data_IF_205940434526
#
_entry.id   IF_205940434526
#
_cell.length_a   1.000
_cell.length_b   1.000
_cell.length_c   1.000
_cell.angle_alpha   90.00
_cell.angle_beta   90.00
_cell.angle_gamma   90.00
#
_symmetry.space_group_name_H-M   'P 1'
#
loop_
_entity.id
_entity.type
_entity.pdbx_description
1 polymer ?
#
# COMPACT_ATOMS: atom_id res chain seq x y z
N UNK A 1 10.73 -18.83 -45.73
CA UNK A 1 11.47 -19.89 -46.13
C UNK A 1 13.48 -19.90 -46.53
N UNK A 2 13.36 -20.57 -46.99
CA UNK A 2 14.95 -20.60 -46.92
C UNK A 2 15.53 -21.01 -48.50
N UNK A 3 16.04 -20.26 -48.72
CA UNK A 3 16.11 -19.66 -50.16
C UNK A 3 18.02 -19.85 -50.43
N UNK A 4 18.73 -19.68 -51.11
CA UNK A 4 20.10 -19.83 -52.07
C UNK A 4 20.77 -18.25 -51.20
N UNK A 5 21.57 -18.18 -50.76
CA UNK A 5 22.32 -16.34 -50.51
C UNK A 5 22.25 -15.87 -51.71
N UNK A 6 22.85 -16.54 -52.65
CA UNK A 6 22.77 -14.84 -54.12
C UNK A 6 21.54 -14.93 -54.57
N UNK A 7 20.21 -15.23 -53.78
CA UNK A 7 18.74 -14.79 -54.28
C UNK A 7 18.19 -13.67 -53.33
N UNK A 8 19.17 -13.46 -52.05
CA UNK A 8 19.10 -11.91 -51.48
C UNK A 8 19.90 -11.30 -51.25
N UNK A 9 20.93 -11.24 -52.32
CA UNK A 9 21.52 -9.72 -52.66
C UNK A 9 21.44 -8.57 -53.32
N UNK A 10 20.10 -8.94 -53.65
CA UNK A 10 19.13 -7.95 -54.52
C UNK A 10 17.91 -7.03 -53.24
N UNK A 11 18.15 -7.95 -52.35
CA UNK A 11 16.86 -7.67 -51.36
C UNK A 11 17.75 -6.32 -50.71
N UNK A 12 16.83 -5.55 -50.24
CA UNK A 12 17.35 -4.19 -49.24
C UNK A 12 17.60 -4.74 -48.04
N UNK A 13 18.61 -4.65 -47.38
CA UNK A 13 19.04 -5.36 -46.12
C UNK A 13 18.92 -3.99 -45.11
N UNK A 14 17.99 -4.17 -43.61
CA UNK A 14 17.91 -3.40 -43.09
C UNK A 14 18.62 -3.61 -42.24
N UNK A 15 19.23 -3.10 -41.74
CA UNK A 15 20.71 -2.81 -40.35
C UNK A 15 19.79 -2.34 -38.94
N UNK A 16 19.63 -2.98 -38.29
CA UNK A 16 18.96 -2.49 -36.47
C UNK A 16 20.42 -2.54 -35.77
N UNK A 17 20.32 -1.31 -35.30
CA UNK A 17 21.77 -1.50 -34.00
C UNK A 17 20.67 -0.75 -32.86
N UNK A 18 21.03 -1.08 -31.46
CA UNK A 18 20.87 -0.04 -29.96
C UNK A 18 22.39 -0.08 -29.63
N UNK A 19 22.30 1.03 -28.92
CA UNK A 19 23.13 1.90 -28.24
C UNK A 19 22.36 2.69 -26.90
N UNK A 20 23.36 2.55 -26.15
CA UNK A 20 23.06 3.53 -24.69
C UNK A 20 23.51 5.05 -25.02
N UNK A 21 22.40 5.71 -25.33
CA UNK A 21 22.51 7.30 -24.74
C UNK A 21 22.18 7.84 -23.49
N UNK A 22 23.10 8.34 -22.72
CA UNK A 22 22.85 9.17 -21.85
C UNK A 22 21.56 10.33 -21.81
N UNK A 23 21.21 10.65 -21.10
CA UNK A 23 20.04 11.55 -21.17
C UNK A 23 20.92 13.21 -21.00
N UNK A 24 21.81 13.11 -21.10
CA UNK A 24 22.43 14.42 -21.25
C UNK A 24 22.83 14.60 -22.68
N UNK A 25 23.11 13.87 -23.41
CA UNK A 25 23.42 14.12 -24.56
C UNK A 25 22.20 13.57 -25.84
N UNK A 26 20.96 14.00 -25.28
CA UNK A 26 19.59 13.63 -26.17
C UNK A 26 19.98 14.42 -27.43
N UNK A 27 20.27 15.58 -27.82
CA UNK A 27 20.37 16.57 -29.33
C UNK A 27 21.28 15.24 -30.27
N UNK A 28 22.65 14.34 -29.43
CA UNK A 28 23.10 13.54 -30.58
C UNK A 28 22.46 12.46 -31.30
N UNK A 29 21.28 11.87 -30.76
CA UNK A 29 20.40 11.18 -32.00
C UNK A 29 19.33 12.62 -32.64
N UNK A 30 18.98 13.45 -32.96
CA UNK A 30 18.54 14.32 -33.77
C UNK A 30 19.47 15.04 -34.81
N UNK A 31 20.99 15.24 -34.45
CA UNK A 31 22.02 15.05 -35.34
C UNK A 31 22.47 14.22 -36.06
N UNK A 32 22.29 12.89 -35.55
CA UNK A 32 22.44 11.76 -36.14
C UNK A 32 21.24 11.26 -37.68
N UNK A 33 20.14 11.90 -37.38
CA UNK A 33 18.98 11.77 -38.25
C UNK A 33 19.24 13.16 -39.38
N UNK A 34 19.62 14.32 -38.53
CA UNK A 34 19.71 15.25 -40.03
C UNK A 34 20.99 14.80 -41.09
N UNK A 35 22.22 14.18 -40.17
CA UNK A 35 23.44 14.00 -41.04
C UNK A 35 22.95 12.06 -41.73
N UNK A 36 22.42 12.18 -41.49
CA UNK A 36 21.93 10.37 -42.25
C UNK A 36 20.42 10.00 -42.15
N UNK A 37 19.59 11.16 -43.35
CA UNK A 37 18.66 10.88 -43.56
C UNK A 37 17.91 9.92 -43.84
N UNK A 38 18.92 8.18 -43.89
CA UNK A 38 18.40 6.88 -44.42
C UNK A 38 18.18 6.07 -42.89
N UNK A 39 18.86 6.66 -41.66
CA UNK A 39 18.68 6.08 -40.03
C UNK A 39 17.09 6.51 -39.91
N UNK A 40 17.03 5.34 -38.87
CA UNK A 40 15.52 5.95 -38.36
C UNK A 40 15.92 5.56 -36.93
N UNK A 41 15.72 6.49 -36.04
CA UNK A 41 16.28 6.83 -34.29
C UNK A 41 14.38 5.97 -34.13
N UNK A 42 14.97 4.92 -33.27
CA UNK A 42 14.01 4.58 -32.52
C UNK A 42 14.07 4.66 -30.72
N UNK A 43 13.31 5.86 -30.21
CA UNK A 43 13.86 6.08 -28.40
C UNK A 43 12.78 5.16 -27.94
N UNK A 44 13.47 4.03 -27.73
CA UNK A 44 13.27 3.14 -26.65
C UNK A 44 13.30 3.62 -25.28
N UNK A 45 14.05 4.89 -24.95
CA UNK A 45 13.79 5.24 -23.53
C UNK A 45 12.58 5.90 -23.33
N UNK A 46 12.25 7.01 -24.34
CA UNK A 46 10.52 7.41 -24.19
C UNK A 46 9.78 6.09 -23.84
N UNK A 47 9.70 5.77 -25.05
CA UNK A 47 8.65 4.52 -24.55
C UNK A 47 8.55 3.67 -23.23
N UNK A 48 9.88 3.28 -22.34
CA UNK A 48 9.70 2.77 -21.09
C UNK A 48 9.22 3.86 -20.16
N UNK A 49 9.79 5.09 -20.56
CA UNK A 49 9.17 6.48 -19.64
C UNK A 49 7.48 6.37 -19.80
N UNK A 50 7.34 5.81 -20.80
CA UNK A 50 5.44 6.30 -20.98
C UNK A 50 4.92 5.19 -20.40
N UNK A 51 5.65 3.91 -20.53
CA UNK A 51 5.12 2.74 -20.02
C UNK A 51 5.02 2.42 -18.37
N UNK A 52 6.13 3.23 -17.84
CA UNK A 52 6.40 3.95 -16.42
C UNK A 52 5.09 5.15 -15.82
N UNK A 53 4.85 5.60 -17.08
CA UNK A 53 3.64 6.70 -16.50
C UNK A 53 2.33 6.31 -16.35
N UNK A 54 2.31 5.27 -17.45
CA UNK A 54 0.86 4.50 -17.34
C UNK A 54 0.80 3.78 -15.68
N UNK A 55 1.79 3.05 -15.54
CA UNK A 55 2.23 1.83 -14.30
C UNK A 55 1.76 2.95 -12.79
N UNK A 56 2.42 4.25 -12.72
CA UNK A 56 2.46 5.19 -12.42
C UNK A 56 0.97 6.13 -11.63
N UNK A 57 0.67 5.69 -13.04
CA UNK A 57 -0.49 6.76 -12.64
C UNK A 57 -1.76 5.28 -12.68
N UNK A 58 -1.68 4.19 -12.79
CA UNK A 58 -2.52 2.73 -12.12
C UNK A 58 -1.96 2.83 -10.47
N UNK A 59 -0.94 2.39 -10.22
CA UNK A 59 -0.68 2.98 -9.10
C UNK A 59 -1.13 3.90 -7.90
N UNK A 60 -1.00 4.75 -8.75
CA UNK A 60 -1.79 6.12 -7.90
C UNK A 60 -2.98 6.18 -7.61
N UNK A 61 -4.06 5.71 -8.64
CA UNK A 61 -5.29 5.26 -8.38
C UNK A 61 -5.45 4.39 -7.72
N UNK A 62 -5.20 3.27 -7.69
CA UNK A 62 -4.86 1.98 -6.44
C UNK A 62 -4.79 2.38 -5.12
N UNK A 63 -4.09 3.53 -4.96
CA UNK A 63 -3.73 3.94 -4.02
C UNK A 63 -4.83 5.39 -3.36
N UNK A 64 -5.53 5.82 -4.47
CA UNK A 64 -6.57 6.62 -3.56
C UNK A 64 -7.63 5.29 -2.73
N UNK A 65 -8.17 4.51 -4.01
CA UNK A 65 -9.08 3.40 -3.30
C UNK A 65 -8.48 2.84 -2.07
N UNK A 66 -7.28 2.84 -1.81
CA UNK A 66 -6.94 1.59 -0.69
C UNK A 66 -6.68 2.78 0.47
N UNK A 67 -6.73 4.16 0.56
CA UNK A 67 -6.64 5.32 1.31
C UNK A 67 -8.35 5.57 1.77
N UNK A 68 -9.20 5.56 0.89
CA UNK A 68 -10.72 5.60 1.13
C UNK A 68 -11.35 3.93 1.56
N UNK A 69 -10.40 3.22 1.50
CA UNK A 69 -10.49 1.41 1.92
C UNK A 69 -10.53 2.17 3.50
N UNK A 70 -9.31 2.25 3.52
CA UNK A 70 -8.10 2.26 4.80
C UNK A 70 -9.16 3.35 5.64
N UNK A 71 -9.56 4.32 5.30
CA UNK A 71 -10.64 5.54 5.99
C UNK A 71 -12.17 5.38 6.45
N UNK A 72 -12.40 4.24 5.30
CA UNK A 72 -13.76 3.51 5.62
C UNK A 72 -13.76 2.45 6.97
N UNK A 73 -12.84 1.38 6.94
CA UNK A 73 -12.24 1.22 8.15
C UNK A 73 -12.16 1.49 9.05
N UNK A 74 -11.57 2.60 9.54
CA UNK A 74 -11.16 3.60 10.89
C UNK A 74 -12.77 3.95 10.86
N UNK A 75 -13.60 4.33 10.40
CA UNK A 75 -15.22 4.53 10.62
C UNK A 75 -15.68 3.29 10.97
N UNK A 76 -15.24 2.45 10.61
CA UNK A 76 -16.22 1.29 11.06
C UNK A 76 -15.98 0.71 12.29
N UNK A 77 -14.46 0.80 12.47
CA UNK A 77 -13.94 0.60 13.51
C UNK A 77 -14.27 1.74 15.13
N UNK A 78 -14.47 2.96 14.64
CA UNK A 78 -14.72 3.69 15.39
C UNK A 78 -16.09 3.73 15.81
N UNK A 79 -17.19 2.98 14.93
CA UNK A 79 -18.68 2.56 15.07
C UNK A 79 -18.46 1.36 16.03
N UNK A 80 -18.26 -0.02 15.71
CA UNK A 80 -17.62 -0.94 16.51
C UNK A 80 -17.61 -0.45 18.14
N UNK A 81 -15.96 0.57 18.52
CA UNK A 81 -15.79 1.16 19.88
C UNK A 81 -17.02 1.88 20.47
N UNK A 82 -17.64 2.39 19.36
CA UNK A 82 -18.77 3.31 20.11
C UNK A 82 -19.50 2.55 20.71
N UNK A 83 -20.53 1.44 20.07
CA UNK A 83 -21.67 0.11 20.17
C UNK A 83 -20.88 -0.33 21.47
N UNK A 84 -19.71 -0.93 22.16
CA UNK A 84 -19.48 -1.94 22.56
C UNK A 84 -18.87 -0.32 24.01
N UNK A 85 -18.71 0.56 23.84
CA UNK A 85 -18.51 1.53 25.11
C UNK A 85 -19.54 1.78 26.03
N UNK A 86 -21.08 1.53 25.33
CA UNK A 86 -22.34 1.86 26.67
C UNK A 86 -21.67 0.17 27.82
N UNK A 87 -21.68 -1.10 26.84
CA UNK A 87 -21.79 -2.07 27.78
C UNK A 87 -20.07 -1.56 28.73
N UNK A 88 -19.30 -1.39 28.39
CA UNK A 88 -18.00 -1.02 28.86
C UNK A 88 -18.29 0.15 30.03
N UNK A 89 -19.27 1.38 29.87
CA UNK A 89 -19.50 2.04 31.06
C UNK A 89 -20.21 1.88 31.98
N UNK A 90 -21.11 0.55 31.86
CA UNK A 90 -21.56 -0.26 33.24
C UNK A 90 -20.57 -0.76 33.96
N UNK A 91 -19.76 -1.50 33.62
CA UNK A 91 -18.48 -2.42 34.34
C UNK A 91 -18.11 -1.46 35.05
N UNK A 92 -17.22 -0.25 34.08
CA UNK A 92 -16.62 0.52 34.99
C UNK A 92 -17.38 1.56 35.98
N UNK A 93 -18.80 1.67 35.69
CA UNK A 93 -19.25 1.90 36.93
C UNK A 93 -19.38 1.07 38.40
N UNK A 94 -19.47 -0.25 38.01
CA UNK A 94 -19.18 -1.24 39.22
C UNK A 94 -17.94 -1.06 39.56
N UNK A 95 -16.88 -1.22 38.24
CA UNK A 95 -15.64 -1.36 39.18
C UNK A 95 -14.85 0.02 39.59
N UNK A 96 -15.70 1.26 39.81
CA UNK A 96 -15.54 2.09 40.36
C UNK A 96 -16.05 2.51 41.72
N UNK A 97 -17.09 1.41 41.57
CA UNK A 97 -18.30 1.65 43.11
C UNK A 97 -17.33 0.49 44.32
N UNK A 98 -16.39 -0.12 43.40
CA UNK A 98 -15.71 -0.82 43.85
C UNK A 98 -14.19 -0.64 44.22
N UNK A 99 -13.54 0.99 44.18
CA UNK A 99 -12.41 1.66 44.03
C UNK A 99 -11.57 1.74 43.22
N UNK A 100 -11.79 1.18 42.01
CA UNK A 100 -10.74 0.87 40.70
C UNK A 100 -10.11 2.03 40.16
N UNK A 101 -8.79 2.14 40.02
CA UNK A 101 -8.66 3.64 39.49
C UNK A 101 -8.51 3.73 37.70
N UNK A 102 -9.14 4.89 37.38
CA UNK A 102 -9.27 5.30 35.91
C UNK A 102 -7.78 4.68 35.08
N UNK A 103 -6.32 4.70 35.86
CA UNK A 103 -5.79 4.34 34.63
C UNK A 103 -5.42 3.44 33.98
N UNK A 104 -5.72 2.26 35.26
CA UNK A 104 -6.11 0.85 34.97
C UNK A 104 -6.95 0.65 33.81
N UNK A 105 -8.22 1.19 33.82
CA UNK A 105 -8.87 0.98 32.78
C UNK A 105 -8.38 1.34 31.25
N UNK A 106 -7.76 2.29 30.99
CA UNK A 106 -6.88 2.81 29.83
C UNK A 106 -6.14 2.14 29.88
N UNK A 107 -5.46 1.15 30.58
CA UNK A 107 -3.97 0.30 29.82
C UNK A 107 -4.96 -0.92 29.45
N UNK A 108 -5.70 -1.73 30.40
CA UNK A 108 -6.28 -2.39 29.03
C UNK A 108 -6.74 -2.62 28.35
N UNK A 109 -7.69 -1.32 27.78
CA UNK A 109 -8.75 -1.01 26.82
C UNK A 109 -6.82 -0.91 25.53
N UNK A 110 -6.04 -0.34 25.77
CA UNK A 110 -5.20 -0.10 24.98
C UNK A 110 -4.38 -1.32 24.61
N UNK A 111 -4.08 -2.15 25.64
CA UNK A 111 -3.29 -3.28 25.49
C UNK A 111 -4.10 -4.12 24.89
N UNK A 112 -5.58 -4.20 24.42
CA UNK A 112 -6.07 -5.13 23.97
C UNK A 112 -6.32 -4.81 22.46
N UNK A 113 -5.91 -3.15 22.40
CA UNK A 113 -6.10 -2.74 20.45
C UNK A 113 -5.19 -2.94 19.79
N UNK A 114 -3.87 -3.07 20.92
CA UNK A 114 -2.62 -3.13 20.34
C UNK A 114 -2.52 -4.76 19.88
N UNK A 115 -3.22 -5.56 20.99
CA UNK A 115 -3.19 -7.43 20.38
C UNK A 115 -3.97 -7.13 19.23
N UNK A 116 -5.36 -6.96 19.25
CA UNK A 116 -6.09 -6.72 18.11
C UNK A 116 -5.25 -6.41 16.49
N UNK A 117 -4.61 -5.47 16.77
CA UNK A 117 -3.89 -4.83 15.97
C UNK A 117 -2.77 -5.43 15.28
N UNK A 118 -2.01 -6.11 16.59
CA UNK A 118 -0.87 -7.16 16.07
C UNK A 118 -1.39 -8.22 15.41
N UNK A 119 -2.42 -8.57 14.95
CA UNK A 119 -3.20 -10.06 14.69
C UNK A 119 -3.96 -9.53 13.64
N UNK A 120 -4.57 -8.27 13.19
CA UNK A 120 -4.63 -7.89 12.09
C UNK A 120 -3.26 -7.96 11.02
N UNK A 121 -2.45 -7.16 11.38
CA UNK A 121 -0.88 -6.66 10.82
C UNK A 121 -0.52 -8.09 10.45
N UNK A 122 -0.43 -8.96 11.46
CA UNK A 122 -0.25 -10.21 11.06
C UNK A 122 -0.84 -10.74 9.77
N UNK A 123 -2.17 -11.08 9.92
CA UNK A 123 -3.08 -11.34 9.20
C UNK A 123 -2.68 -10.73 7.91
N UNK A 124 -2.57 -9.25 7.88
CA UNK A 124 -2.53 -8.26 6.60
C UNK A 124 -1.04 -8.96 6.00
N UNK A 125 0.08 -9.11 6.79
CA UNK A 125 1.60 -9.56 5.87
C UNK A 125 1.34 -10.80 5.85
N UNK A 126 0.96 -11.79 5.66
CA UNK A 126 0.51 -12.87 5.34
C UNK A 126 0.02 -12.70 4.00
N UNK A 127 -1.25 -12.35 4.38
CA UNK A 127 -2.19 -12.01 2.81
C UNK A 127 -0.93 -11.17 1.67
N UNK A 128 -0.51 -10.22 2.15
CA UNK A 128 0.52 -9.40 1.24
C UNK A 128 1.35 -10.51 0.70
N UNK A 129 2.21 -11.02 1.65
CA UNK A 129 3.58 -12.31 1.09
C UNK A 129 2.89 -12.88 0.24
N UNK A 130 1.34 -14.14 0.42
CA UNK A 130 0.83 -14.91 -0.31
C UNK A 130 0.69 -13.97 -2.13
N UNK A 131 -0.26 -12.79 -2.08
CA UNK A 131 -0.15 -12.43 -2.92
C UNK A 131 0.85 -11.86 -3.74
N UNK A 132 1.80 -11.27 -3.61
CA UNK A 132 3.43 -10.81 -3.86
C UNK A 132 3.86 -12.46 -4.14
N UNK A 133 3.75 -13.25 -3.68
CA UNK A 133 4.11 -14.58 -4.01
C UNK A 133 3.62 -14.82 -6.07
N UNK A 134 2.35 -15.06 -5.43
CA UNK A 134 1.58 -15.17 -6.72
C UNK A 134 1.87 -14.63 -8.01
N UNK A 135 2.14 -13.35 -7.64
CA UNK A 135 2.10 -12.23 -8.59
C UNK A 135 3.67 -12.52 -9.02
N UNK A 136 4.51 -12.68 -8.27
CA UNK A 136 5.91 -12.54 -8.99
C UNK A 136 6.11 -13.64 -9.36
N UNK A 137 5.08 -15.11 -9.03
CA UNK A 137 5.81 -16.46 -9.89
C UNK A 137 5.31 -16.38 -11.26
N UNK A 138 3.35 -16.12 -11.48
CA UNK A 138 3.04 -16.50 -12.17
C UNK A 138 2.70 -15.53 -13.20
N UNK A 139 3.02 -14.09 -12.69
CA UNK A 139 2.44 -12.50 -13.23
C UNK A 139 4.07 -11.94 -14.02
N UNK A 140 5.03 -12.27 -12.93
CA UNK A 140 6.14 -11.53 -13.39
C UNK A 140 7.75 -12.08 -13.83
N UNK A 141 7.82 -13.39 -13.26
CA UNK A 141 8.58 -14.78 -13.42
C UNK A 141 9.67 -13.82 -12.81
N UNK A 142 9.35 -13.20 -11.41
CA UNK A 142 10.61 -12.63 -11.01
C UNK A 142 11.25 -13.60 -9.46
N UNK A 143 12.31 -13.50 -8.94
CA UNK A 143 12.41 -14.14 -7.69
C UNK A 143 11.95 -13.40 -6.61
N UNK A 144 10.61 -14.14 -6.36
CA UNK A 144 10.16 -13.91 -4.75
C UNK A 144 10.22 -14.47 -3.32
N UNK A 145 11.37 -13.57 -2.47
CA UNK A 145 11.72 -13.53 -1.06
C UNK A 145 10.63 -12.80 -0.18
N UNK A 146 10.00 -13.18 0.15
CA UNK A 146 9.44 -12.35 1.25
C UNK A 146 10.06 -12.25 2.38
N UNK A 147 10.91 -11.22 2.65
CA UNK A 147 11.42 -11.33 3.81
C UNK A 147 11.17 -10.80 5.18
N UNK A 148 11.82 -11.05 5.95
CA UNK A 148 10.87 -10.89 7.30
C UNK A 148 10.43 -9.88 8.01
N UNK A 149 11.02 -8.79 7.42
CA UNK A 149 11.01 -7.52 7.16
C UNK A 149 8.67 -7.27 6.73
N UNK A 150 8.87 -7.71 6.48
CA UNK A 150 6.91 -7.49 5.53
C UNK A 150 6.22 -8.27 6.97
N UNK A 151 6.38 -8.86 7.79
CA UNK A 151 5.97 -9.38 9.16
C UNK A 151 6.34 -8.33 10.11
N UNK A 152 7.32 -7.91 9.97
CA UNK A 152 7.18 -7.23 11.48
C UNK A 152 6.68 -5.74 11.22
N UNK A 153 6.60 -4.63 9.56
CA UNK A 153 5.73 -4.08 9.38
C UNK A 153 4.47 -3.93 9.34
N UNK A 154 4.18 -5.20 8.93
CA UNK A 154 2.88 -5.88 9.36
C UNK A 154 2.16 -5.62 10.66
N UNK A 155 2.91 -6.30 11.41
CA UNK A 155 2.52 -6.73 12.82
C UNK A 155 2.35 -5.19 13.64
N UNK A 156 3.57 -4.54 13.68
CA UNK A 156 4.12 -2.90 14.00
C UNK A 156 2.84 -2.34 13.66
N UNK A 157 3.07 -2.40 12.15
CA UNK A 157 1.98 -1.05 11.86
C UNK A 157 0.58 -1.17 12.30
N UNK A 158 0.10 -2.48 11.78
CA UNK A 158 -1.33 -3.09 12.70
C UNK A 158 -1.69 -2.89 14.26
N UNK A 159 -0.28 -3.33 14.72
CA UNK A 159 -0.75 -2.34 16.51
C UNK A 159 -0.84 -0.96 16.30
N UNK A 160 0.44 -0.16 15.81
CA UNK A 160 0.45 0.97 16.12
C UNK A 160 -0.69 1.67 15.21
N UNK A 161 -1.42 1.23 14.47
CA UNK A 161 -2.68 1.68 13.94
C UNK A 161 -3.70 1.77 14.14
N UNK A 162 -4.34 0.60 14.82
CA UNK A 162 -5.35 0.02 15.45
C UNK A 162 -5.54 0.52 16.84
N UNK A 163 -4.06 0.52 18.05
CA UNK A 163 -3.88 1.08 18.62
C UNK A 163 -4.08 2.68 18.90
N UNK A 164 -3.73 3.37 18.06
CA UNK A 164 -3.79 4.62 18.07
C UNK A 164 -5.43 4.82 17.57
N UNK A 165 -6.12 4.26 16.21
CA UNK A 165 -7.58 4.72 16.03
C UNK A 165 -8.04 4.20 17.84
N UNK A 166 -8.28 2.70 18.32
CA UNK A 166 -8.75 3.02 19.37
C UNK A 166 -8.46 3.96 20.63
N UNK A 167 -7.09 4.22 20.51
CA UNK A 167 -6.99 5.58 21.74
C UNK A 167 -8.23 6.82 21.49
N UNK A 168 -8.18 6.93 20.05
CA UNK A 168 -8.80 8.30 19.56
C UNK A 168 -10.03 7.84 19.92
N UNK A 169 -10.80 7.25 19.34
CA UNK A 169 -12.21 6.47 19.46
C UNK A 169 -12.62 6.47 20.76
N UNK A 170 -12.16 5.91 21.97
CA UNK A 170 -12.29 6.16 23.32
C UNK A 170 -12.01 7.14 24.17
N UNK A 171 -11.20 8.51 23.50
CA UNK A 171 -11.02 9.68 24.36
C UNK A 171 -12.44 10.26 23.58
N UNK A 172 -12.83 10.34 22.67
CA UNK A 172 -13.76 10.78 22.35
C UNK A 172 -15.11 10.51 22.71
N UNK A 173 -15.48 9.29 23.36
CA UNK A 173 -16.50 8.48 24.05
C UNK A 173 -16.82 8.66 25.81
N UNK A 174 -14.86 8.87 26.08
CA UNK A 174 -15.13 9.42 27.46
C UNK A 174 -15.34 10.95 27.76
N UNK A 175 -15.10 11.80 27.03
CA UNK A 175 -15.19 12.93 26.59
C UNK A 175 -16.87 13.65 26.77
N UNK A 176 -17.56 12.64 25.89
CA UNK A 176 -19.28 13.16 26.87
C UNK A 176 -19.48 13.43 28.23
N UNK A 177 -19.62 14.60 28.38
CA UNK A 177 -20.06 14.79 29.99
C UNK A 177 -21.41 13.44 30.53
N UNK A 178 -21.16 12.97 31.03
CA UNK A 178 -22.10 12.51 31.65
C UNK A 178 -23.13 12.52 32.41
N UNK A 179 -23.00 14.01 32.75
CA UNK A 179 -24.20 14.66 33.27
C UNK A 179 -25.49 14.76 32.27
N UNK A 180 -25.24 14.70 31.05
CA UNK A 180 -26.75 14.77 30.21
C UNK A 180 -27.24 13.01 30.06
N UNK A 181 -26.31 11.80 30.46
CA UNK A 181 -27.28 10.67 30.65
C UNK A 181 -28.29 10.60 31.73
N UNK A 182 -27.61 11.71 32.87
CA UNK A 182 -28.92 11.63 34.12
C UNK A 182 -29.80 12.44 34.13
N UNK A 183 -29.80 13.18 33.19
CA UNK A 183 -30.88 14.26 32.72
C UNK A 183 -32.64 13.67 32.01
N UNK A 184 -32.29 12.22 31.54
CA UNK A 184 -33.33 11.56 30.47
C UNK A 184 -33.61 9.98 31.28
N UNK A 185 -33.30 10.03 32.21
CA UNK A 185 -33.96 8.81 33.66
C UNK A 185 -35.11 9.68 34.70
#
# INVERSE_FOLDING_TARGET
MIGKPSMLERYPATFITSFYLPDDRAQFAGDLVRRFPGITVFDVGALIEQVRSIIREVSTAVQYVFAFTLFAGLVVLYAAVQASARERMREIAILRSLGAKRRRIWGTQLTEFVILGAMAGLVAAVFASFVGFFLSKDVFELPFDPGPAVFIYGIVGGAAGVGAAGLLAVQRVVRRPVLQSLQRL
#
